data_IF_512686515535
#
_entry.id   IF_512686515535
#
_cell.length_a   1.000
_cell.length_b   1.000
_cell.length_c   1.000
_cell.angle_alpha   90.00
_cell.angle_beta   90.00
_cell.angle_gamma   90.00
#
_symmetry.space_group_name_H-M   'P 1'
#
loop_
_entity.id
_entity.type
_entity.pdbx_description
1 polymer ?
#
# COMPACT_ATOMS: atom_id res chain seq x y z
N UNK A 1 4.14 24.45 -2.42
CA UNK A 1 2.67 23.23 -3.30
C UNK A 1 3.72 22.90 -4.61
N UNK A 2 3.62 22.23 -4.82
CA UNK A 2 3.93 21.98 -6.56
C UNK A 2 2.21 21.30 -7.07
N UNK A 3 2.02 22.05 -8.28
CA UNK A 3 1.00 21.83 -8.97
C UNK A 3 1.17 21.17 -10.47
N UNK A 4 0.55 20.63 -10.58
CA UNK A 4 0.51 19.95 -12.36
C UNK A 4 -0.77 19.58 -12.85
N UNK A 5 -0.95 20.19 -13.92
CA UNK A 5 -2.34 19.79 -14.84
C UNK A 5 -2.20 18.79 -15.64
N UNK A 6 -3.09 17.41 -15.62
CA UNK A 6 -2.98 16.60 -17.00
C UNK A 6 -4.18 16.47 -17.41
N UNK A 7 -3.98 15.84 -18.35
CA UNK A 7 -5.22 15.63 -19.53
C UNK A 7 -6.39 14.46 -18.88
N UNK A 8 -6.25 13.68 -18.58
CA UNK A 8 -6.87 12.23 -17.80
C UNK A 8 -6.17 11.87 -16.67
N UNK A 9 -7.12 10.45 -16.42
CA UNK A 9 -6.47 9.62 -15.20
C UNK A 9 -5.74 9.07 -15.55
N UNK A 10 -5.41 8.36 -16.63
CA UNK A 10 -3.82 8.12 -16.94
C UNK A 10 -3.04 8.19 -16.97
N UNK A 11 -2.89 9.54 -17.66
CA UNK A 11 -1.85 10.70 -17.66
C UNK A 11 -1.28 10.85 -16.05
N UNK A 12 -2.40 11.29 -14.73
CA UNK A 12 -2.20 11.18 -13.56
C UNK A 12 -1.56 9.97 -13.20
N UNK A 13 -1.63 9.20 -13.31
CA UNK A 13 -1.75 7.63 -12.22
C UNK A 13 -0.15 7.37 -13.15
N UNK A 14 0.38 7.62 -14.71
CA UNK A 14 1.54 7.69 -14.99
C UNK A 14 2.47 8.50 -14.75
N UNK A 15 1.85 9.58 -14.17
CA UNK A 15 2.64 10.79 -13.53
C UNK A 15 3.18 10.62 -11.95
N UNK A 16 2.37 10.16 -11.48
CA UNK A 16 2.44 9.41 -9.89
C UNK A 16 3.37 8.32 -9.98
N UNK A 17 3.09 7.17 -10.86
CA UNK A 17 3.72 5.82 -10.96
C UNK A 17 5.37 6.40 -11.50
N UNK A 18 5.68 7.56 -11.63
CA UNK A 18 6.87 7.97 -12.78
C UNK A 18 7.81 8.40 -11.63
N UNK A 19 7.32 9.86 -10.68
CA UNK A 19 7.87 11.03 -10.16
C UNK A 19 7.18 10.71 -8.70
N UNK A 20 6.43 10.06 -8.00
CA UNK A 20 5.92 9.85 -6.95
C UNK A 20 6.90 9.16 -6.44
N UNK A 21 6.44 9.16 -4.61
CA UNK A 21 7.76 8.60 -3.81
C UNK A 21 7.32 6.87 -3.33
N UNK A 22 6.08 6.13 -4.10
CA UNK A 22 5.95 4.87 -3.55
C UNK A 22 5.27 5.07 -2.42
N UNK A 23 4.52 5.82 -1.31
CA UNK A 23 4.42 6.02 0.13
C UNK A 23 3.01 5.81 -0.08
N UNK A 24 1.98 7.40 -0.65
CA UNK A 24 0.89 7.19 0.08
C UNK A 24 -0.06 8.32 -1.09
N UNK A 25 -0.78 8.06 -1.94
CA UNK A 25 -1.98 8.88 -3.33
C UNK A 25 -3.08 8.96 -2.58
N UNK A 26 -3.66 9.78 -2.95
CA UNK A 26 -5.16 9.82 -2.91
C UNK A 26 -5.61 10.41 -4.36
N UNK A 27 -6.96 9.87 -4.47
CA UNK A 27 -7.68 10.74 -5.48
C UNK A 27 -8.85 11.13 -5.03
N UNK A 28 -9.28 12.27 -5.48
CA UNK A 28 -10.95 12.48 -4.68
C UNK A 28 -11.49 12.65 -6.25
N UNK A 29 -12.49 11.76 -6.12
CA UNK A 29 -13.60 11.90 -6.96
C UNK A 29 -14.70 11.29 -6.47
N UNK A 30 -16.12 11.46 -7.47
CA UNK A 30 -17.24 10.82 -7.45
C UNK A 30 -17.64 9.77 -8.38
N UNK A 31 -16.73 9.91 -8.96
CA UNK A 31 -16.43 8.83 -10.12
C UNK A 31 -16.21 7.74 -9.70
N UNK A 32 -17.32 6.25 -9.70
CA UNK A 32 -16.30 5.28 -8.88
C UNK A 32 -16.08 4.31 -9.90
N UNK A 33 -15.36 4.79 -11.33
CA UNK A 33 -15.08 3.70 -12.29
C UNK A 33 -13.22 4.60 -12.24
N UNK A 34 -13.23 5.62 -11.96
CA UNK A 34 -12.13 6.55 -12.03
C UNK A 34 -11.22 6.06 -10.34
N UNK A 35 -12.51 5.89 -9.37
CA UNK A 35 -11.39 5.59 -8.21
C UNK A 35 -11.17 4.32 -8.20
N UNK A 36 -11.57 3.13 -8.18
CA UNK A 36 -11.26 1.93 -8.60
C UNK A 36 -9.68 1.62 -9.39
N UNK A 37 -10.15 2.27 -11.14
CA UNK A 37 -8.62 2.52 -11.52
C UNK A 37 -7.54 2.92 -11.02
N UNK A 38 -7.86 4.18 -10.69
CA UNK A 38 -6.82 4.93 -9.78
C UNK A 38 -6.31 4.07 -8.73
N UNK A 39 -7.27 3.36 -7.88
CA UNK A 39 -6.75 2.58 -6.71
C UNK A 39 -5.85 0.94 -7.37
N UNK A 40 -6.34 0.52 -8.42
CA UNK A 40 -5.93 -0.92 -9.02
C UNK A 40 -4.35 -0.17 -9.77
N UNK A 41 -4.08 0.92 -10.06
CA UNK A 41 -3.02 1.25 -11.39
C UNK A 41 -1.67 1.97 -10.37
N UNK A 42 -2.34 2.81 -9.86
CA UNK A 42 -1.19 3.39 -8.94
C UNK A 42 -0.58 2.49 -8.36
N UNK A 43 0.95 2.77 -8.12
CA UNK A 43 2.19 1.85 -7.42
C UNK A 43 2.55 1.99 -5.85
N UNK A 44 1.89 3.34 -5.50
CA UNK A 44 2.19 3.05 -4.09
C UNK A 44 1.81 2.54 -3.29
N UNK A 45 2.45 2.54 -2.29
CA UNK A 45 2.16 1.36 -1.04
C UNK A 45 0.87 1.42 -0.61
N UNK A 46 0.44 3.10 0.01
CA UNK A 46 -1.40 3.09 0.34
C UNK A 46 -1.82 3.89 -0.63
N UNK A 47 -3.30 3.35 -0.84
CA UNK A 47 -3.94 3.97 -2.30
C UNK A 47 -4.97 4.39 -1.66
N UNK A 48 -5.62 6.05 -1.95
CA UNK A 48 -6.61 6.15 -1.26
C UNK A 48 -7.73 7.09 -2.21
N UNK A 49 -8.69 6.75 -1.52
CA UNK A 49 -10.05 7.55 -2.23
C UNK A 49 -10.71 8.15 -1.47
N UNK A 50 -10.92 9.30 -1.77
CA UNK A 50 -11.98 10.67 -1.05
C UNK A 50 -11.84 10.82 0.24
N UNK A 51 -10.00 10.46 0.64
CA UNK A 51 -9.85 10.58 2.18
C UNK A 51 -8.31 11.13 2.55
N UNK A 52 -8.26 11.66 3.77
CA UNK A 52 -7.00 12.70 3.77
C UNK A 52 -5.90 11.52 4.06
N UNK A 53 -4.63 12.00 3.57
CA UNK A 53 -3.80 11.17 3.25
C UNK A 53 -3.06 10.79 4.75
N UNK A 54 -3.55 11.80 5.65
CA UNK A 54 -3.11 11.41 7.08
C UNK A 54 -3.46 10.12 7.65
N UNK A 55 -4.61 9.36 7.41
CA UNK A 55 -4.91 7.97 7.62
C UNK A 55 -3.89 7.00 7.20
N UNK A 56 -2.87 7.42 6.18
CA UNK A 56 -2.09 6.46 6.29
C UNK A 56 -0.86 6.53 7.45
N UNK A 57 -1.61 5.48 8.52
CA UNK A 57 -1.26 5.05 9.84
C UNK A 57 -1.44 3.96 10.35
N UNK A 58 -0.37 3.18 10.52
CA UNK A 58 -0.60 1.85 11.31
C UNK A 58 -1.64 1.73 12.51
N UNK A 59 -1.77 2.89 13.37
CA UNK A 59 -2.67 3.08 14.07
C UNK A 59 -4.38 2.81 13.79
N UNK A 60 -4.48 3.63 12.51
CA UNK A 60 -5.44 4.03 11.78
C UNK A 60 -6.28 2.46 11.16
N UNK A 61 -5.19 1.50 10.95
CA UNK A 61 -5.17 0.50 10.05
C UNK A 61 -5.09 -0.80 11.18
N UNK A 62 -5.37 -0.19 12.37
CA UNK A 62 -5.35 -1.39 13.45
C UNK A 62 -4.42 -2.09 13.60
N UNK A 63 -3.23 -2.09 13.32
CA UNK A 63 -2.30 -2.26 13.26
C UNK A 63 -1.45 -2.35 14.98
N UNK A 64 -2.06 -1.41 15.33
CA UNK A 64 -1.97 -1.04 17.13
C UNK A 64 -0.59 0.15 17.48
N UNK A 65 0.38 -0.01 16.41
CA UNK A 65 1.39 1.57 16.19
C UNK A 65 2.23 0.73 15.12
N UNK A 66 2.86 1.92 14.86
CA UNK A 66 4.11 1.96 13.05
C UNK A 66 5.14 2.51 13.98
N UNK A 67 6.10 1.80 13.09
CA UNK A 67 7.62 1.99 13.66
C UNK A 67 8.00 2.65 11.88
N UNK A 68 7.55 2.66 10.95
CA UNK A 68 7.67 2.99 9.77
C UNK A 68 6.58 2.78 8.99
N UNK A 69 7.26 3.28 7.48
CA UNK A 69 6.00 2.81 6.77
C UNK A 69 7.18 2.25 5.17
N UNK A 70 6.89 1.23 4.65
CA UNK A 70 7.88 0.83 3.96
C UNK A 70 7.36 0.93 2.48
N UNK A 71 7.82 1.40 1.34
CA UNK A 71 7.43 1.84 0.08
C UNK A 71 7.98 0.65 -1.22
N UNK A 72 8.34 -0.56 -0.19
CA UNK A 72 8.22 -1.46 -0.84
C UNK A 72 7.30 -2.09 -1.93
N UNK A 73 7.73 -3.17 -2.85
CA UNK A 73 6.66 -4.06 -3.83
C UNK A 73 6.49 -5.19 -2.97
N UNK A 74 7.52 -5.87 -2.41
CA UNK A 74 7.26 -7.14 -1.53
C UNK A 74 7.48 -6.60 -0.33
N UNK A 75 6.89 -7.44 0.54
CA UNK A 75 6.46 -7.53 2.24
C UNK A 75 7.74 -7.13 2.73
N UNK A 76 7.97 -5.99 3.85
CA UNK A 76 6.54 -5.33 4.07
C UNK A 76 6.08 -4.20 3.36
N UNK A 77 5.09 -4.31 3.11
CA UNK A 77 4.99 -2.92 2.57
C UNK A 77 3.41 -2.10 3.45
N UNK A 78 3.56 -0.93 2.83
CA UNK A 78 2.74 0.40 3.96
C UNK A 78 3.41 0.19 5.48
N UNK A 79 2.53 0.46 6.23
CA UNK A 79 2.73 0.46 7.40
C UNK A 79 3.21 -0.37 8.07
N UNK A 80 4.54 -0.67 8.58
CA UNK A 80 5.03 -1.13 9.63
C UNK A 80 4.82 -1.64 10.80
N UNK A 81 3.96 -2.35 11.53
CA UNK A 81 3.90 -2.41 12.91
C UNK A 81 4.66 -3.71 13.26
N UNK A 82 4.09 -4.08 14.32
CA UNK A 82 4.66 -5.48 15.22
C UNK A 82 4.35 -6.48 14.29
N UNK A 83 3.61 -6.86 14.03
CA UNK A 83 3.72 -8.28 12.87
C UNK A 83 3.98 -8.22 11.68
N UNK A 84 4.60 -7.04 11.55
CA UNK A 84 5.72 -7.20 9.89
C UNK A 84 6.76 -6.82 10.70
N UNK A 85 7.20 -6.78 11.93
CA UNK A 85 9.00 -7.24 12.46
C UNK A 85 9.13 -8.59 13.00
N UNK A 86 8.37 -9.25 12.80
CA UNK A 86 8.44 -10.34 12.83
C UNK A 86 7.90 -11.44 11.95
N UNK A 87 9.34 -13.45 11.86
CA UNK A 87 9.00 -13.71 11.19
C UNK A 87 8.84 -15.26 11.64
N UNK A 88 8.22 -16.73 11.04
CA UNK A 88 7.65 -17.60 11.35
C UNK A 88 8.89 -18.61 10.96
N UNK A 89 8.62 -19.59 11.88
CA UNK A 89 9.54 -20.95 11.15
C UNK A 89 8.35 -22.48 11.42
N UNK A 90 8.38 -23.34 10.15
CA UNK A 90 7.50 -24.38 10.55
C UNK A 90 8.36 -25.62 11.60
N UNK A 91 7.50 -25.98 12.32
CA UNK A 91 7.92 -27.11 13.19
C UNK A 91 7.29 -28.79 12.43
N UNK A 92 7.82 -29.18 11.93
CA UNK A 92 7.39 -31.00 11.16
C UNK A 92 8.01 -32.12 12.09
N UNK A 93 6.87 -32.71 12.81
CA UNK A 93 7.42 -33.75 13.63
C UNK A 93 6.20 -35.10 12.98
N UNK A 94 6.86 -36.20 13.42
CA UNK A 94 6.03 -37.35 13.04
C UNK A 94 6.62 -38.31 13.24
N UNK A 95 6.03 -39.32 13.70
CA UNK A 95 6.79 -41.02 14.32
C UNK A 95 7.46 -41.64 13.31
N UNK A 96 8.00 -41.38 12.06
CA UNK A 96 8.56 -41.59 11.10
C UNK A 96 7.76 -42.20 9.96
N UNK A 97 7.05 -41.09 9.53
CA UNK A 97 5.95 -41.44 8.02
C UNK A 97 6.83 -40.53 7.48
N UNK A 98 6.79 -41.32 6.37
CA UNK A 98 7.18 -40.83 4.57
C UNK A 98 6.72 -40.58 4.22
N UNK A 99 7.00 -39.58 3.01
CA UNK A 99 6.03 -39.43 1.88
C UNK A 99 6.37 -40.14 0.95
N UNK A 100 4.65 -40.52 0.50
CA UNK A 100 4.29 -41.64 -0.91
C UNK A 100 4.73 -40.64 -2.18
#
# INVERSE_FOLDING_TARGET
>A
MSVKSVKNLDEAINHINKYGTMHTDCIITQNKKSARKFLENVKSSIAMHNTSTQFADGGEFGFGGEVGISTNTLPPRGPVGLNQLVSYKYHVSSKGKTRN
#
